data_IF_130443244225
#
_entry.id   IF_130443244225
#
_cell.length_a   1.000
_cell.length_b   1.000
_cell.length_c   1.000
_cell.angle_alpha   90.00
_cell.angle_beta   90.00
_cell.angle_gamma   90.00
#
_symmetry.space_group_name_H-M   'P 1'
#
loop_
_entity.id
_entity.type
_entity.pdbx_description
1 polymer ?
#
# COMPACT_ATOMS: atom_id res chain seq x y z
N UNK A 1 3.15 -6.29 -1.86
CA UNK A 1 2.00 -7.36 -1.66
C UNK A 1 1.29 -6.59 -3.47
N UNK A 2 2.16 -7.37 -4.45
CA UNK A 2 1.39 -7.54 -5.73
C UNK A 2 0.40 -8.25 -6.03
N UNK A 3 -0.10 -9.45 -5.23
CA UNK A 3 -0.94 -10.50 -5.41
C UNK A 3 -2.30 -10.07 -4.71
N UNK A 4 -2.76 -9.08 -3.80
CA UNK A 4 -3.78 -8.76 -3.80
C UNK A 4 -4.69 -7.36 -4.36
N UNK A 5 -5.00 -7.70 -5.55
CA UNK A 5 -5.42 -6.28 -6.48
C UNK A 5 -7.14 -7.68 -7.37
N UNK A 6 -8.56 -6.84 -6.87
CA UNK A 6 -9.20 -7.05 -7.75
C UNK A 6 -10.67 -5.87 -8.19
N UNK A 7 -10.77 -6.31 -8.79
CA UNK A 7 -11.44 -5.39 -9.93
C UNK A 7 -11.55 -3.61 -10.19
N UNK A 8 -12.08 -3.43 -11.36
CA UNK A 8 -11.71 -1.91 -12.18
C UNK A 8 -12.17 -0.66 -11.01
N UNK A 9 -11.28 0.16 -10.90
CA UNK A 9 -11.63 2.22 -10.70
C UNK A 9 -12.54 2.33 -11.45
N UNK A 10 -13.33 3.12 -10.64
CA UNK A 10 -14.10 3.91 -11.12
C UNK A 10 -13.84 5.17 -11.39
N UNK A 11 -14.26 6.19 -12.19
CA UNK A 11 -13.62 7.28 -12.46
C UNK A 11 -14.94 8.42 -12.40
N UNK A 12 -14.28 8.99 -10.85
CA UNK A 12 -15.66 9.85 -10.76
C UNK A 12 -15.44 11.28 -11.62
N UNK A 13 -16.37 11.89 -12.05
CA UNK A 13 -15.87 13.34 -12.78
C UNK A 13 -16.06 14.53 -11.31
N UNK A 14 -14.90 14.96 -10.95
CA UNK A 14 -14.97 16.25 -10.76
C UNK A 14 -16.13 17.35 -10.94
N UNK A 15 -17.60 17.50 -10.43
CA UNK A 15 -17.85 18.69 -11.27
C UNK A 15 -17.11 19.79 -10.36
N UNK A 16 -16.87 20.84 -11.61
CA UNK A 16 -16.49 21.82 -11.46
C UNK A 16 -17.74 22.18 -9.59
N UNK A 17 -17.41 23.50 -8.49
CA UNK A 17 -18.13 23.38 -7.90
C UNK A 17 -18.78 24.39 -7.50
N UNK A 18 -20.32 23.99 -8.09
CA UNK A 18 -21.54 25.10 -8.19
C UNK A 18 -21.64 24.98 -7.00
N UNK A 19 -21.33 26.45 -6.97
CA UNK A 19 -21.98 27.26 -5.42
C UNK A 19 -23.14 27.22 -5.27
N UNK A 20 -24.13 25.68 -5.28
CA UNK A 20 -25.43 25.58 -4.96
C UNK A 20 -25.79 26.65 -4.12
N UNK A 21 -25.75 27.44 -3.93
CA UNK A 21 -26.99 28.02 -2.22
C UNK A 21 -27.72 26.72 -2.35
N UNK A 22 -27.73 25.72 -1.68
CA UNK A 22 -28.07 24.99 -0.63
C UNK A 22 -28.68 25.53 0.29
N UNK A 23 -30.00 26.01 0.55
CA UNK A 23 -30.49 26.60 1.78
C UNK A 23 -30.08 25.67 2.87
N UNK A 24 -29.13 26.25 4.52
CA UNK A 24 -29.05 25.71 5.08
C UNK A 24 -30.31 25.54 5.54
N UNK A 25 -30.79 24.26 5.93
CA UNK A 25 -31.84 23.74 6.59
C UNK A 25 -31.63 22.57 7.33
N UNK A 26 -31.45 22.81 8.78
CA UNK A 26 -31.05 22.07 10.18
C UNK A 26 -29.49 22.32 10.44
N UNK A 27 -29.12 23.28 10.78
CA UNK A 27 -28.34 23.53 12.34
C UNK A 27 -28.73 24.67 12.73
N UNK A 28 -29.55 24.60 13.69
CA UNK A 28 -30.24 25.47 14.64
C UNK A 28 -29.65 25.62 15.76
N UNK A 29 -28.92 26.62 16.18
CA UNK A 29 -28.42 26.16 17.14
C UNK A 29 -26.57 26.25 17.44
N UNK A 30 -26.02 26.61 17.18
CA UNK A 30 -24.31 27.19 17.43
C UNK A 30 -24.01 28.72 17.38
N UNK A 31 -24.48 29.42 18.17
CA UNK A 31 -24.33 30.91 18.89
C UNK A 31 -22.03 30.93 18.75
N UNK A 32 -21.42 32.26 18.38
CA UNK A 32 -20.47 31.21 17.76
C UNK A 32 -19.25 31.99 18.57
N UNK A 33 -19.38 31.60 20.14
CA UNK A 33 -19.22 31.78 21.41
C UNK A 33 -18.04 31.21 22.19
N UNK A 34 -17.80 29.61 21.03
CA UNK A 34 -16.82 28.97 21.78
C UNK A 34 -15.66 28.51 21.24
N UNK A 35 -14.16 28.39 21.18
CA UNK A 35 -13.61 27.93 20.35
C UNK A 35 -13.54 26.32 20.31
N UNK A 36 -13.62 25.70 18.89
CA UNK A 36 -13.84 24.66 18.54
C UNK A 36 -12.68 23.72 18.95
N UNK A 37 -12.97 21.95 19.66
CA UNK A 37 -11.69 21.46 20.10
C UNK A 37 -11.15 21.03 19.22
N UNK A 38 -9.75 21.03 19.51
CA UNK A 38 -8.97 20.14 18.32
C UNK A 38 -9.45 19.10 17.14
N UNK A 39 -10.56 17.79 18.26
CA UNK A 39 -11.10 17.03 17.59
C UNK A 39 -12.48 17.29 16.85
N UNK A 40 -12.99 19.21 17.39
CA UNK A 40 -14.34 19.22 16.57
C UNK A 40 -13.66 19.89 15.36
N UNK A 41 -12.66 20.83 15.42
CA UNK A 41 -12.08 21.31 14.20
C UNK A 41 -11.48 20.16 13.26
N UNK A 42 -11.06 18.56 13.80
CA UNK A 42 -10.47 17.91 12.74
C UNK A 42 -11.97 17.24 12.05
N UNK A 43 -12.86 16.81 12.82
CA UNK A 43 -13.72 16.23 11.94
C UNK A 43 -14.93 17.14 11.08
N UNK A 44 -15.15 18.68 11.58
CA UNK A 44 -15.21 19.35 9.86
C UNK A 44 -14.32 19.50 8.96
N UNK A 45 -13.33 19.42 9.17
CA UNK A 45 -12.03 19.13 7.63
C UNK A 45 -12.46 18.08 7.23
N UNK A 46 -12.32 16.78 7.96
CA UNK A 46 -12.94 15.72 7.49
C UNK A 46 -13.97 16.04 6.37
N UNK A 47 -15.12 15.86 7.15
CA UNK A 47 -16.44 16.07 6.73
C UNK A 47 -16.68 17.51 5.44
N UNK A 48 -15.77 18.28 5.33
CA UNK A 48 -15.62 18.87 4.35
C UNK A 48 -15.37 18.74 2.76
N UNK A 49 -14.13 17.39 3.46
CA UNK A 49 -13.33 16.69 1.90
C UNK A 49 -14.79 16.05 1.42
N UNK A 50 -15.91 15.40 2.08
CA UNK A 50 -16.79 14.91 1.22
C UNK A 50 -17.75 15.57 1.11
N UNK A 51 -18.18 16.39 1.87
CA UNK A 51 -19.29 17.54 1.30
C UNK A 51 -18.87 18.06 -0.17
N UNK A 52 -17.53 18.90 -0.17
CA UNK A 52 -16.90 19.63 -1.53
C UNK A 52 -16.81 18.62 -2.84
N UNK A 53 -17.29 17.24 -2.49
CA UNK A 53 -16.69 16.12 -3.41
C UNK A 53 -15.41 15.71 -3.83
N UNK A 54 -14.92 15.47 -2.75
CA UNK A 54 -13.26 15.55 -2.91
C UNK A 54 -13.15 14.29 -2.48
N UNK A 55 -13.85 13.39 -1.39
CA UNK A 55 -13.78 12.21 -1.42
C UNK A 55 -15.34 11.57 -1.47
N UNK A 56 -15.30 10.51 -1.74
CA UNK A 56 -16.77 9.82 -2.06
C UNK A 56 -17.38 9.29 -0.72
N UNK A 57 -16.51 8.98 0.68
CA UNK A 57 -16.61 8.66 1.79
C UNK A 57 -15.46 8.57 3.04
N UNK A 58 -15.58 8.91 4.10
CA UNK A 58 -14.28 8.39 4.79
C UNK A 58 -15.01 8.00 5.94
N UNK A 59 -13.94 7.07 6.33
CA UNK A 59 -14.14 6.61 8.40
C UNK A 59 -12.74 6.91 8.77
N UNK A 60 -12.88 7.77 9.82
CA UNK A 60 -11.72 7.82 10.57
C UNK A 60 -12.18 7.74 12.07
N UNK A 61 -10.70 7.40 12.95
CA UNK A 61 -11.00 7.64 13.83
C UNK A 61 -9.47 8.07 14.65
N UNK A 62 -9.69 8.16 15.89
CA UNK A 62 -8.36 8.88 16.45
C UNK A 62 -8.49 8.25 17.95
N UNK A 63 -7.22 7.54 18.61
CA UNK A 63 -7.43 7.38 19.69
C UNK A 63 -6.39 7.97 20.85
N UNK A 64 -6.58 8.14 21.84
CA UNK A 64 -5.46 9.21 22.68
C UNK A 64 -5.78 8.22 24.20
N UNK A 65 -4.29 7.97 24.35
CA UNK A 65 -3.89 6.74 25.53
C UNK A 65 -5.17 5.63 25.98
N UNK A 66 -5.34 4.53 24.59
CA UNK A 66 -6.38 3.72 24.49
C UNK A 66 -7.51 4.07 24.21
N UNK A 67 -8.02 5.09 24.35
CA UNK A 67 -9.39 6.00 24.47
C UNK A 67 -9.85 6.53 23.16
N UNK A 68 -10.78 6.30 22.51
CA UNK A 68 -11.47 6.71 21.40
C UNK A 68 -12.18 8.06 21.57
N UNK A 69 -11.29 9.22 20.81
CA UNK A 69 -11.53 10.18 20.93
C UNK A 69 -12.45 10.84 19.63
N UNK A 70 -11.91 10.56 18.50
CA UNK A 70 -12.69 11.03 17.38
C UNK A 70 -13.64 9.59 16.85
N UNK A 71 -14.68 9.34 16.16
CA UNK A 71 -15.23 8.48 15.27
C UNK A 71 -15.64 9.43 14.61
N UNK A 72 -15.21 9.37 13.11
CA UNK A 72 -15.80 10.04 11.86
C UNK A 72 -16.59 9.26 10.65
N UNK A 73 -17.59 8.97 10.42
CA UNK A 73 -18.13 8.55 9.47
C UNK A 73 -18.95 9.06 8.24
N UNK A 74 -19.00 9.56 7.30
CA UNK A 74 -19.13 10.47 6.49
C UNK A 74 -18.77 9.99 4.76
N UNK A 75 -20.25 10.17 3.66
CA UNK A 75 -20.56 9.79 2.52
C UNK A 75 -20.68 8.49 2.14
N UNK A 76 -19.96 7.73 1.17
CA UNK A 76 -20.78 6.65 0.59
C UNK A 76 -19.48 5.49 0.28
N UNK A 77 -19.99 4.66 0.85
CA UNK A 77 -18.37 3.74 0.52
C UNK A 77 -19.08 3.06 -1.06
N UNK A 78 -20.17 3.44 -1.67
CA UNK A 78 -20.17 2.88 -2.83
C UNK A 78 -21.13 3.86 -3.86
N UNK A 79 -20.83 5.44 -4.28
CA UNK A 79 -21.68 6.60 -4.25
C UNK A 79 -23.14 5.73 -5.06
N UNK A 80 -22.68 5.13 -6.61
CA UNK A 80 -24.05 4.07 -7.65
C UNK A 80 -24.95 3.82 -6.54
N UNK A 81 -24.20 2.82 -5.45
CA UNK A 81 -25.43 2.07 -4.67
C UNK A 81 -25.90 2.96 -3.92
N UNK A 82 -25.20 4.14 -3.52
CA UNK A 82 -25.95 5.11 -2.31
C UNK A 82 -25.22 4.09 -0.66
N UNK A 83 -24.55 3.40 -0.69
CA UNK A 83 -24.48 2.86 0.56
C UNK A 83 -23.44 3.77 1.48
N UNK A 84 -23.97 4.04 2.74
CA UNK A 84 -22.80 5.04 3.19
C UNK A 84 -21.46 4.14 3.80
N UNK A 85 -20.47 4.91 3.82
CA UNK A 85 -19.45 4.70 4.46
C UNK A 85 -19.38 4.42 5.79
N UNK A 86 -19.05 3.45 6.65
CA UNK A 86 -18.80 3.07 8.20
C UNK A 86 -17.38 2.84 8.66
N UNK A 87 -17.61 2.46 9.53
CA UNK A 87 -16.60 1.81 10.51
C UNK A 87 -16.25 0.36 10.05
N UNK A 88 -17.42 -0.51 9.62
CA UNK A 88 -17.54 -1.64 9.41
C UNK A 88 -17.59 -1.67 7.60
N UNK A 89 -17.22 -0.64 6.55
CA UNK A 89 -17.04 -1.02 5.64
C UNK A 89 -15.51 -1.41 5.39
N UNK A 90 -14.89 -2.03 4.44
CA UNK A 90 -14.17 -3.07 4.20
C UNK A 90 -13.16 -2.15 3.25
N UNK A 91 -12.02 -1.90 3.36
CA UNK A 91 -11.17 -0.97 2.50
C UNK A 91 -9.63 -1.76 1.90
N UNK A 92 -9.17 -1.44 1.11
CA UNK A 92 -8.11 -2.02 0.41
C UNK A 92 -6.76 -1.18 0.75
N UNK A 93 -6.04 -1.93 2.17
CA UNK A 93 -5.40 -0.87 2.66
C UNK A 93 -3.42 -0.83 2.08
N UNK A 94 -3.86 -1.95 0.85
CA UNK A 94 -2.22 -1.41 -0.25
C UNK A 94 -1.01 -1.55 1.05
N UNK A 95 -0.14 -0.38 0.76
CA UNK A 95 1.14 -0.29 1.40
C UNK A 95 1.06 -0.34 2.95
N UNK A 96 -0.10 -0.06 3.45
CA UNK A 96 -0.41 0.03 4.92
C UNK A 96 -0.19 -1.46 5.66
N UNK A 97 -0.48 -2.56 4.24
CA UNK A 97 0.07 -3.50 4.85
C UNK A 97 1.35 -4.17 5.78
N UNK A 98 2.44 -3.22 4.86
CA UNK A 98 3.91 -3.11 5.33
C UNK A 98 3.86 -3.41 6.77
N UNK A 99 3.23 -2.73 7.41
CA UNK A 99 3.35 -2.75 9.01
C UNK A 99 3.13 -3.81 9.65
N UNK A 100 2.18 -4.30 9.08
CA UNK A 100 1.51 -5.82 9.52
C UNK A 100 2.79 -6.96 8.99
N UNK A 101 3.16 -6.86 8.17
CA UNK A 101 4.13 -7.77 7.17
C UNK A 101 5.40 -7.76 8.44
N UNK A 102 5.71 -6.10 8.79
CA UNK A 102 6.88 -6.00 9.35
C UNK A 102 6.77 -6.61 10.86
N UNK A 103 5.65 -6.54 11.78
CA UNK A 103 5.55 -6.80 12.98
C UNK A 103 5.47 -8.70 12.79
N UNK A 104 5.01 -9.03 11.79
CA UNK A 104 5.58 -10.63 11.55
C UNK A 104 6.96 -10.99 11.19
N UNK A 105 7.57 -10.26 10.24
CA UNK A 105 8.97 -10.63 10.60
C UNK A 105 9.70 -10.60 11.86
N UNK A 106 9.49 -9.07 12.68
CA UNK A 106 10.14 -8.91 13.96
C UNK A 106 9.68 -9.89 14.70
N UNK A 107 8.53 -10.63 15.27
CA UNK A 107 7.85 -11.86 15.74
C UNK A 107 8.94 -12.61 15.68
N UNK A 108 9.42 -13.17 14.32
CA UNK A 108 9.87 -14.74 13.68
C UNK A 108 11.37 -13.96 13.92
N UNK A 109 12.04 -12.93 14.13
CA UNK A 109 13.45 -12.22 14.64
C UNK A 109 13.61 -12.55 15.80
N UNK A 110 12.53 -12.25 16.67
CA UNK A 110 12.32 -11.81 18.12
C UNK A 110 12.45 -13.58 18.46
N UNK A 111 12.11 -14.37 17.88
CA UNK A 111 12.20 -15.90 17.78
C UNK A 111 13.61 -16.70 17.74
N UNK A 112 14.24 -15.83 17.04
CA UNK A 112 15.63 -16.26 16.51
C UNK A 112 15.43 -17.45 15.22
N UNK A 113 14.40 -17.29 14.84
CA UNK A 113 14.48 -18.01 13.53
C UNK A 113 15.49 -17.10 13.04
N UNK A 114 15.91 -15.88 12.58
CA UNK A 114 16.90 -15.26 11.81
C UNK A 114 17.22 -13.61 12.44
N UNK A 115 18.44 -13.46 12.17
CA UNK A 115 18.95 -12.32 12.53
C UNK A 115 18.43 -11.00 11.85
N UNK A 116 18.17 -9.74 11.77
CA UNK A 116 17.88 -8.68 11.05
C UNK A 116 19.23 -8.55 9.91
N UNK A 117 21.03 -8.28 10.83
CA UNK A 117 21.94 -8.61 10.30
C UNK A 117 22.07 -9.90 9.01
N UNK A 118 21.12 -10.83 9.55
CA UNK A 118 21.40 -11.86 8.51
C UNK A 118 21.70 -11.77 6.87
N UNK A 119 22.29 -12.38 6.09
CA UNK A 119 22.76 -12.11 4.31
C UNK A 119 21.30 -12.71 4.03
N UNK A 120 20.14 -12.13 3.49
CA UNK A 120 18.93 -12.43 2.43
C UNK A 120 19.36 -13.77 1.92
N UNK A 121 20.37 -14.19 1.23
CA UNK A 121 21.09 -14.83 0.56
C UNK A 121 21.24 -16.37 1.67
N UNK A 122 21.40 -16.47 2.84
CA UNK A 122 21.19 -17.49 3.49
C UNK A 122 19.93 -18.19 3.96
N UNK A 123 18.79 -17.49 3.05
CA UNK A 123 17.28 -17.85 3.61
C UNK A 123 16.54 -18.03 2.26
N UNK A 124 17.37 -17.08 1.24
CA UNK A 124 16.68 -17.12 0.02
C UNK A 124 17.37 -17.00 -1.34
N UNK A 125 18.43 -18.56 -1.76
CA UNK A 125 19.59 -18.42 -2.36
C UNK A 125 19.31 -17.61 -3.71
N UNK A 126 18.09 -17.46 -4.18
CA UNK A 126 18.40 -16.69 -5.38
C UNK A 126 18.68 -15.40 -5.17
N UNK A 127 18.83 -14.50 -3.89
CA UNK A 127 19.59 -13.09 -3.70
C UNK A 127 21.05 -13.69 -3.45
N UNK A 128 21.62 -14.76 -4.05
CA UNK A 128 23.13 -14.85 -3.46
C UNK A 128 24.24 -13.96 -4.53
N UNK A 129 23.75 -13.50 -5.06
CA UNK A 129 24.52 -12.60 -6.58
C UNK A 129 23.58 -11.84 -6.88
N UNK A 130 23.50 -10.40 -6.48
CA UNK A 130 22.69 -9.20 -6.84
C UNK A 130 23.52 -8.51 -7.95
N UNK A 131 22.92 -7.88 -9.09
CA UNK A 131 23.81 -7.09 -9.70
C UNK A 131 22.51 -6.06 -9.78
N UNK A 132 24.11 -4.90 -9.85
CA UNK A 132 23.19 -3.58 -9.74
C UNK A 132 23.47 -2.95 -11.21
N UNK A 133 22.58 -1.78 -11.55
CA UNK A 133 22.43 -1.46 -12.52
C UNK A 133 23.03 -0.35 -12.82
N UNK A 134 24.29 0.05 -13.97
CA UNK A 134 24.95 1.44 -13.72
C UNK A 134 24.11 2.43 -14.88
N UNK A 135 24.57 3.51 -14.47
CA UNK A 135 23.90 4.81 -14.83
C UNK A 135 24.95 4.82 -16.27
N UNK A 136 23.91 4.90 -17.60
CA UNK A 136 24.74 5.59 -18.99
C UNK A 136 25.02 6.98 -18.83
N UNK A 137 25.79 7.16 -20.03
CA UNK A 137 26.47 8.65 -20.05
C UNK A 137 25.30 9.81 -20.44
N UNK A 138 24.12 9.31 -20.61
CA UNK A 138 22.89 10.29 -20.15
C UNK A 138 21.81 10.35 -19.12
N UNK A 139 22.60 9.44 -17.83
CA UNK A 139 21.91 9.38 -16.60
C UNK A 139 21.06 8.24 -16.69
N UNK A 140 20.51 7.77 -17.69
CA UNK A 140 19.44 6.92 -17.41
C UNK A 140 19.95 5.19 -16.92
N UNK A 141 19.15 4.31 -16.45
CA UNK A 141 19.48 3.11 -16.26
C UNK A 141 19.72 1.88 -17.86
N UNK A 142 21.26 1.81 -17.12
CA UNK A 142 21.76 1.29 -18.60
C UNK A 142 21.25 -0.51 -17.88
N UNK A 143 20.46 -1.23 -18.57
CA UNK A 143 20.10 -2.49 -18.15
C UNK A 143 21.01 -3.37 -18.45
N UNK A 144 21.72 -2.92 -19.32
CA UNK A 144 22.95 -4.23 -19.99
C UNK A 144 24.13 -4.03 -19.63
N UNK A 145 24.47 -2.84 -19.00
CA UNK A 145 25.78 -2.77 -18.51
C UNK A 145 25.42 -2.94 -16.81
N UNK A 146 25.45 -3.95 -16.02
CA UNK A 146 25.12 -4.28 -14.52
C UNK A 146 26.56 -5.15 -13.94
N UNK A 147 27.16 -4.67 -12.77
CA UNK A 147 28.15 -4.91 -11.77
C UNK A 147 27.80 -5.98 -10.71
N UNK A 148 28.59 -6.54 -10.01
CA UNK A 148 27.99 -7.08 -8.55
C UNK A 148 27.84 -6.37 -7.46
N UNK A 149 27.07 -6.58 -6.81
CA UNK A 149 26.91 -6.04 -5.76
C UNK A 149 27.77 -5.82 -4.58
N UNK A 150 28.10 -4.74 -4.31
CA UNK A 150 29.63 -4.66 -3.08
C UNK A 150 29.23 -5.44 -1.99
N UNK A 151 28.05 -5.82 -1.84
CA UNK A 151 27.78 -6.45 -0.55
C UNK A 151 26.28 -7.13 -0.62
N UNK A 152 26.00 -8.38 0.45
CA UNK A 152 24.66 -9.19 0.38
C UNK A 152 24.03 -7.84 0.88
N UNK A 153 22.70 -8.31 0.32
CA UNK A 153 21.28 -7.95 0.74
C UNK A 153 21.28 -8.39 2.62
N UNK A 154 20.97 -7.39 3.34
CA UNK A 154 20.56 -8.11 4.86
C UNK A 154 19.01 -8.01 5.14
N UNK A 155 18.96 -8.66 5.81
CA UNK A 155 17.07 -8.38 5.97
C UNK A 155 16.89 -7.18 6.70
N UNK A 156 17.48 -6.26 7.17
CA UNK A 156 17.37 -5.00 7.85
C UNK A 156 17.22 -4.25 6.65
N UNK A 157 18.03 -4.31 5.28
CA UNK A 157 17.86 -3.75 4.46
C UNK A 157 16.02 -3.83 3.65
N UNK A 158 15.49 -4.84 3.94
CA UNK A 158 14.26 -4.86 3.10
C UNK A 158 13.37 -4.36 4.02
N UNK A 159 13.45 -4.25 5.11
CA UNK A 159 12.87 -3.45 6.66
C UNK A 159 12.86 -1.81 6.07
N UNK A 160 13.97 -1.57 5.80
CA UNK A 160 14.26 -0.11 6.16
C UNK A 160 14.35 0.17 4.21
N UNK A 161 13.64 -0.53 3.26
CA UNK A 161 13.73 -0.26 2.29
C UNK A 161 14.98 0.35 1.41
N UNK A 162 16.13 0.00 1.79
CA UNK A 162 17.84 0.04 1.81
C UNK A 162 18.02 -1.13 0.68
N UNK A 163 17.61 -1.96 0.29
CA UNK A 163 18.28 -3.41 -0.40
C UNK A 163 18.06 -2.77 -2.23
N UNK A 164 17.91 -1.90 -2.37
CA UNK A 164 18.31 -1.92 -3.87
C UNK A 164 17.06 -2.15 -4.64
N UNK A 165 15.84 -3.27 -4.08
CA UNK A 165 14.88 -3.75 -4.64
C UNK A 165 13.92 -2.48 -4.65
N UNK A 166 13.47 -2.17 -5.96
CA UNK A 166 12.65 -0.79 -7.02
C UNK A 166 10.92 -1.32 -6.50
N UNK A 167 10.37 -0.83 -6.88
CA UNK A 167 8.79 -0.98 -7.46
C UNK A 167 8.72 -0.56 -8.80
N UNK A 168 9.56 0.21 -9.25
CA UNK A 168 9.32 1.07 -11.19
C UNK A 168 8.97 1.98 -10.55
N UNK A 169 8.88 2.60 -9.21
CA UNK A 169 8.75 3.77 -8.78
C UNK A 169 9.76 4.73 -8.17
N UNK A 170 10.61 5.75 -8.51
CA UNK A 170 11.92 5.91 -7.82
C UNK A 170 11.74 6.55 -6.78
N UNK A 171 12.66 6.69 -6.08
CA UNK A 171 12.98 7.34 -4.68
C UNK A 171 12.11 8.20 -4.17
N UNK A 172 11.48 8.40 -3.42
CA UNK A 172 10.53 9.57 -3.08
C UNK A 172 9.05 9.35 -3.93
N UNK A 173 8.11 8.26 -3.26
CA UNK A 173 7.17 8.51 -3.54
C UNK A 173 6.23 9.66 -3.10
N UNK A 174 5.56 10.38 -3.99
CA UNK A 174 4.64 11.05 -4.20
C UNK A 174 4.92 11.64 -5.82
N UNK A 175 3.60 11.89 -6.53
CA UNK A 175 3.37 12.65 -8.08
C UNK A 175 4.20 13.85 -7.78
N UNK A 176 4.13 14.29 -9.46
CA UNK A 176 3.04 14.60 -10.52
C UNK A 176 3.55 14.20 -11.95
N UNK A 177 2.47 13.57 -12.40
CA UNK A 177 1.72 12.73 -13.65
C UNK A 177 3.11 12.99 -14.54
N UNK A 178 4.60 13.29 -14.68
CA UNK A 178 5.34 13.34 -15.71
C UNK A 178 6.32 12.23 -14.68
N UNK A 179 6.16 11.09 -15.40
CA UNK A 179 7.28 10.26 -14.93
C UNK A 179 8.84 10.44 -15.00
N UNK A 180 10.13 10.76 -14.31
CA UNK A 180 10.89 11.26 -14.80
C UNK A 180 11.79 10.13 -15.85
N UNK A 181 12.83 10.84 -17.17
CA UNK A 181 12.93 9.05 -17.86
C UNK A 181 13.34 8.36 -17.20
N UNK A 182 14.06 8.10 -16.70
CA UNK A 182 14.43 7.52 -14.76
C UNK A 182 13.55 6.06 -14.68
N UNK A 183 12.32 6.61 -13.89
CA UNK A 183 11.42 6.29 -13.23
C UNK A 183 10.91 5.39 -14.85
N UNK A 184 10.12 5.90 -15.91
CA UNK A 184 9.79 4.79 -16.42
C UNK A 184 10.50 4.17 -17.00
N UNK A 185 11.86 4.10 -17.09
CA UNK A 185 13.23 2.84 -17.79
C UNK A 185 12.75 1.86 -16.65
N UNK A 186 13.13 1.60 -15.16
CA UNK A 186 12.31 1.14 -14.36
C UNK A 186 11.18 0.86 -14.06
N UNK A 187 9.90 1.42 -14.45
CA UNK A 187 8.54 1.01 -14.65
C UNK A 187 8.71 -0.07 -15.16
N UNK A 188 9.41 0.43 -16.63
CA UNK A 188 9.43 -0.21 -17.79
C UNK A 188 10.00 -2.08 -17.55
N UNK A 189 10.75 -2.52 -16.76
CA UNK A 189 11.46 -3.68 -16.16
C UNK A 189 10.42 -4.49 -15.51
N UNK A 190 9.45 -3.91 -14.28
CA UNK A 190 9.09 -4.47 -13.41
C UNK A 190 7.09 -4.58 -14.12
N UNK A 191 6.91 -3.76 -14.88
CA UNK A 191 5.90 -3.74 -15.71
C UNK A 191 5.14 -4.99 -16.14
N UNK A 192 6.07 -5.70 -17.09
CA UNK A 192 5.88 -6.99 -17.56
C UNK A 192 5.73 -8.38 -16.08
N UNK A 193 6.27 -8.21 -15.42
CA UNK A 193 6.05 -8.47 -14.11
C UNK A 193 5.18 -9.37 -13.05
N UNK A 194 4.87 -7.45 -13.30
CA UNK A 194 3.55 -6.87 -12.80
C UNK A 194 2.02 -7.72 -13.45
N UNK A 195 1.96 -7.83 -15.08
CA UNK A 195 1.59 -8.08 -16.31
C UNK A 195 0.78 -9.75 -15.72
N UNK A 196 2.59 -10.49 -15.64
CA UNK A 196 1.60 -11.49 -15.46
C UNK A 196 1.31 -12.32 -14.06
N UNK A 197 1.52 -11.14 -13.00
CA UNK A 197 0.42 -10.99 -11.95
C UNK A 197 -0.96 -11.37 -12.48
N UNK A 198 -1.03 -9.93 -12.97
CA UNK A 198 -2.78 -9.86 -13.30
C UNK A 198 -2.70 -10.75 -14.52
N UNK A 199 -2.48 -10.97 -15.11
CA UNK A 199 -2.88 -12.52 -16.12
C UNK A 199 -3.09 -14.01 -15.09
N UNK A 200 -2.81 -14.13 -13.91
CA UNK A 200 -2.98 -15.30 -13.04
C UNK A 200 -1.61 -16.01 -13.48
N UNK A 201 -0.35 -15.81 -14.42
CA UNK A 201 0.42 -16.58 -14.17
C UNK A 201 1.71 -16.69 -12.85
N UNK A 202 2.09 -15.73 -12.38
CA UNK A 202 2.08 -15.72 -10.48
C UNK A 202 1.12 -15.62 -9.71
N UNK A 203 1.31 -17.12 -9.46
CA UNK A 203 -0.03 -16.99 -8.24
C UNK A 203 0.52 -17.34 -6.53
N UNK A 204 2.00 -17.64 -6.59
CA UNK A 204 2.20 -17.33 -4.86
C UNK A 204 3.31 -16.51 -4.93
N UNK A 205 3.87 -15.75 -3.88
CA UNK A 205 5.00 -15.25 -2.90
C UNK A 205 6.90 -15.91 -3.44
N UNK A 206 6.63 -17.31 -3.85
CA UNK A 206 7.66 -17.97 -3.98
C UNK A 206 8.33 -17.49 -5.06
N UNK A 207 7.30 -17.92 -6.47
CA UNK A 207 6.90 -17.50 -8.09
C UNK A 207 7.50 -16.11 -7.86
N UNK A 208 7.15 -15.15 -7.12
CA UNK A 208 6.80 -13.74 -7.46
C UNK A 208 8.48 -13.26 -6.74
N UNK A 209 8.96 -13.56 -5.92
CA UNK A 209 10.27 -13.41 -5.56
C UNK A 209 11.18 -14.01 -6.15
N UNK A 210 11.36 -14.95 -6.54
CA UNK A 210 11.91 -15.96 -7.86
C UNK A 210 12.57 -15.17 -8.90
N UNK A 211 11.32 -13.84 -9.59
CA UNK A 211 11.22 -13.83 -10.93
C UNK A 211 11.89 -12.03 -10.76
N UNK A 212 11.71 -11.60 -9.24
CA UNK A 212 12.00 -10.21 -8.95
C UNK A 212 13.66 -10.55 -8.55
N UNK A 213 14.04 -11.25 -7.76
CA UNK A 213 15.80 -11.71 -7.86
C UNK A 213 16.66 -11.89 -9.13
N UNK A 214 15.81 -12.01 -10.18
CA UNK A 214 16.30 -12.10 -11.64
C UNK A 214 16.47 -10.93 -12.46
N UNK A 215 15.78 -9.45 -11.58
CA UNK A 215 15.95 -8.20 -11.56
C UNK A 215 17.27 -7.41 -10.97
N UNK A 216 17.53 -6.59 -11.53
CA UNK A 216 19.15 -6.09 -11.03
C UNK A 216 18.74 -4.47 -10.31
N UNK A 217 19.38 -4.38 -9.11
CA UNK A 217 19.13 -3.68 -8.13
C UNK A 217 19.41 -2.28 -8.99
N UNK A 218 18.50 -1.66 -8.19
CA UNK A 218 19.06 0.11 -8.30
C UNK A 218 19.91 0.83 -8.29
N UNK A 219 20.64 0.26 -6.74
CA UNK A 219 22.08 0.95 -6.22
C UNK A 219 21.65 -0.42 -4.90
N UNK A 220 23.17 0.09 -4.70
CA UNK A 220 24.17 -0.92 -3.67
C UNK A 220 23.23 -1.34 -2.11
N UNK A 221 23.08 -2.47 -2.01
CA UNK A 221 22.27 -3.24 -0.75
C UNK A 221 22.99 -1.85 0.55
N UNK A 222 21.98 -1.57 1.38
CA UNK A 222 22.49 -0.03 2.04
C UNK A 222 22.85 1.32 1.94
N UNK A 223 22.89 1.27 0.70
CA UNK A 223 23.36 2.56 0.53
C UNK A 223 22.20 3.59 0.29
N UNK A 224 21.34 3.73 -0.22
CA UNK A 224 20.08 4.20 -0.69
C UNK A 224 18.69 3.84 0.45
N UNK A 225 17.52 4.62 0.14
CA UNK A 225 16.39 4.25 0.11
C UNK A 225 15.88 4.48 -0.95
N UNK A 226 14.95 3.15 -1.16
CA UNK A 226 14.28 3.49 -2.39
C UNK A 226 12.88 2.21 -1.98
N UNK A 227 12.24 2.87 -2.51
CA UNK A 227 10.27 1.95 -1.98
C UNK A 227 10.70 1.33 -2.79
N UNK A 228 10.04 -0.22 -2.76
CA UNK A 228 10.01 -0.86 -3.72
C UNK A 228 9.63 -2.46 -3.10
N UNK A 229 9.40 -3.47 -3.94
CA UNK A 229 8.77 -4.78 -3.34
C UNK A 229 9.54 -5.66 -2.41
N UNK A 230 10.57 -4.87 -1.23
CA UNK A 230 11.04 -5.37 -0.36
C UNK A 230 9.98 -6.30 0.37
N UNK A 231 9.07 -5.74 0.73
CA UNK A 231 8.12 -6.51 1.48
C UNK A 231 7.67 -7.89 0.99
N UNK A 232 7.46 -7.53 -0.82
CA UNK A 232 6.51 -9.14 -0.75
C UNK A 232 8.24 -10.28 -0.28
N UNK A 233 9.43 -9.35 -0.36
CA UNK A 233 10.15 -10.67 -0.07
C UNK A 233 10.69 -10.99 1.18
N UNK A 234 10.00 -10.23 2.32
CA UNK A 234 10.13 -10.49 3.62
C UNK A 234 8.86 -10.94 3.97
N UNK A 235 7.63 -10.79 3.02
CA UNK A 235 6.62 -11.66 3.01
C UNK A 235 7.05 -13.48 3.18
N UNK A 236 7.51 -13.55 1.54
CA UNK A 236 7.76 -14.73 1.55
C UNK A 236 9.04 -15.57 2.39
N UNK A 237 9.81 -14.62 2.80
CA UNK A 237 10.88 -14.87 4.16
C UNK A 237 9.70 -15.79 5.34
N UNK A 238 9.01 -14.43 5.65
CA UNK A 238 7.86 -15.18 7.09
C UNK A 238 7.20 -16.37 6.24
N UNK A 239 6.25 -16.79 5.13
CA UNK A 239 6.55 -18.03 4.39
C UNK A 239 7.69 -19.45 4.75
N UNK A 240 8.72 -18.72 4.47
CA UNK A 240 9.55 -19.70 4.68
C UNK A 240 9.86 -20.17 6.18
N UNK A 241 10.56 -19.03 6.78
CA UNK A 241 10.46 -19.43 8.12
C UNK A 241 9.94 -19.95 9.60
N UNK A 242 8.53 -19.68 9.00
CA UNK A 242 6.81 -20.20 9.68
C UNK A 242 6.58 -21.72 8.87
N UNK A 243 6.81 -22.19 8.22
CA UNK A 243 6.30 -23.37 7.18
C UNK A 243 5.00 -22.69 6.49
N UNK A 244 4.26 -21.55 6.79
CA UNK A 244 3.07 -21.26 6.82
C UNK A 244 2.87 -20.30 5.79
N UNK A 245 1.79 -20.15 4.70
CA UNK A 245 1.60 -19.41 3.96
C UNK A 245 1.22 -17.42 4.71
N UNK A 246 1.47 -16.77 4.44
CA UNK A 246 2.11 -15.46 4.50
C UNK A 246 0.37 -15.03 5.23
N UNK A 247 -0.56 -15.26 4.46
CA UNK A 247 -2.00 -15.18 4.93
C UNK A 247 -2.66 -15.53 6.39
N UNK A 248 -2.31 -17.05 6.53
CA UNK A 248 -2.14 -17.94 7.69
C UNK A 248 -1.78 -17.49 8.46
N UNK A 249 -0.51 -17.30 8.42
CA UNK A 249 0.57 -16.76 9.50
C UNK A 249 -0.18 -15.22 10.44
N UNK A 250 -0.27 -14.32 9.62
CA UNK A 250 -1.18 -12.99 9.82
C UNK A 250 -2.49 -13.41 10.20
N UNK A 251 -3.12 -14.30 9.91
CA UNK A 251 -4.53 -14.76 10.49
C UNK A 251 -4.19 -15.12 11.98
N UNK A 252 -3.13 -16.26 12.03
CA UNK A 252 -2.75 -17.08 13.35
C UNK A 252 -2.37 -16.21 14.09
N UNK A 253 -1.16 -15.61 13.88
CA UNK A 253 -0.40 -14.82 15.00
C UNK A 253 -0.79 -13.04 15.35
N UNK A 254 -1.79 -12.69 14.25
CA UNK A 254 -1.71 -11.15 14.76
C UNK A 254 -3.48 -10.78 14.29
N UNK A 255 -4.04 -11.51 13.79
CA UNK A 255 -5.21 -10.96 13.63
C UNK A 255 -6.23 -11.28 14.63
N UNK A 256 -6.02 -12.49 14.67
CA UNK A 256 -6.92 -13.50 15.94
C UNK A 256 -6.69 -13.05 16.75
N UNK A 257 -5.22 -12.77 17.37
CA UNK A 257 -4.41 -12.27 18.65
C UNK A 257 -5.54 -10.89 19.02
N UNK A 258 -5.61 -9.65 17.73
CA UNK A 258 -6.29 -8.76 18.20
C UNK A 258 -7.42 -8.61 17.81
N UNK A 259 -8.46 -9.69 17.53
CA UNK A 259 -9.63 -9.52 17.29
C UNK A 259 -10.01 -9.29 15.79
N UNK A 260 -8.90 -9.31 14.89
CA UNK A 260 -8.87 -8.66 13.24
C UNK A 260 -9.85 -9.24 12.59
N UNK A 261 -11.31 -9.63 12.51
CA UNK A 261 -11.99 -11.14 12.13
C UNK A 261 -12.22 -10.52 10.50
N UNK A 262 -11.81 -8.91 10.25
CA UNK A 262 -12.35 -8.62 8.51
C UNK A 262 -11.41 -8.61 8.22
N UNK A 263 -9.72 -9.11 8.35
CA UNK A 263 -8.32 -8.27 7.76
C UNK A 263 -8.14 -9.86 7.02
N UNK A 264 -8.16 -9.97 5.74
CA UNK A 264 -7.80 -10.75 4.22
C UNK A 264 -6.86 -10.47 3.42
N UNK A 265 -5.91 -10.83 2.53
CA UNK A 265 -5.78 -10.76 1.17
C UNK A 265 -6.76 -10.84 0.32
N UNK A 266 -7.57 -12.53 0.08
CA UNK A 266 -8.70 -12.36 -0.42
C UNK A 266 -10.18 -12.40 -0.07
N UNK A 267 -11.23 -12.01 -0.88
CA UNK A 267 -12.65 -11.97 -0.85
C UNK A 267 -13.52 -12.77 -1.10
N UNK A 268 -12.75 -13.88 -1.68
CA UNK A 268 -13.07 -15.20 -2.51
C UNK A 268 -12.80 -16.72 -1.83
N UNK A 269 -12.61 -16.33 -0.75
CA UNK A 269 -11.99 -18.04 0.03
C UNK A 269 -12.65 -17.19 1.85
N UNK A 270 -13.20 -18.22 2.62
CA UNK A 270 -13.08 -18.45 4.19
C UNK A 270 -14.95 -17.65 4.88
N UNK A 271 -14.80 -17.88 6.17
CA UNK A 271 -16.39 -17.53 6.67
C UNK A 271 -17.04 -16.01 6.58
N UNK A 272 -18.04 -16.13 6.13
CA UNK A 272 -18.87 -14.29 6.06
C UNK A 272 -18.43 -13.78 4.73
N UNK A 273 -18.18 -14.72 3.92
CA UNK A 273 -17.94 -14.10 2.06
C UNK A 273 -18.81 -12.99 1.69
N UNK A 274 -19.85 -13.15 1.65
CA UNK A 274 -21.09 -13.06 1.40
C UNK A 274 -21.19 -11.04 1.88
N UNK A 275 -20.66 -11.51 3.14
CA UNK A 275 -20.72 -10.36 4.00
C UNK A 275 -20.04 -9.08 4.38
N UNK A 276 -18.41 -9.67 3.75
CA UNK A 276 -17.61 -9.31 3.46
C UNK A 276 -17.77 -8.34 1.91
N UNK A 277 -18.33 -8.50 0.55
CA UNK A 277 -18.27 -8.60 -0.32
C UNK A 277 -19.24 -7.44 -0.05
N UNK A 278 -20.13 -7.51 0.30
CA UNK A 278 -21.21 -6.19 0.28
C UNK A 278 -20.77 -5.48 1.30
N UNK A 279 -19.88 -5.41 2.31
CA UNK A 279 -19.52 -3.94 2.64
C UNK A 279 -18.00 -3.90 2.43
N UNK A 280 -17.56 -3.93 0.72
CA UNK A 280 -15.95 -3.85 0.49
C UNK A 280 -16.66 -2.34 -0.23
N UNK A 281 -15.96 -1.38 0.17
CA UNK A 281 -15.89 0.04 -0.88
C UNK A 281 -15.12 0.08 -2.06
N UNK A 282 -15.90 0.80 -2.95
CA UNK A 282 -15.63 1.08 -4.57
C UNK A 282 -14.65 1.68 -4.22
N UNK A 283 -13.21 1.90 -5.24
CA UNK A 283 -12.29 2.37 -5.55
C UNK A 283 -12.71 3.76 -6.70
N UNK A 284 -12.67 4.50 -6.41
CA UNK A 284 -12.60 5.87 -6.82
C UNK A 284 -11.35 6.47 -7.11
N UNK A 285 -11.11 7.18 -8.76
CA UNK A 285 -9.89 8.06 -9.34
C UNK A 285 -10.44 9.69 -9.31
N UNK A 286 -9.92 10.23 -8.69
CA UNK A 286 -10.27 11.80 -9.73
C UNK A 286 -10.02 11.78 -10.61
N UNK A 287 -10.75 12.39 -11.45
CA UNK A 287 -10.72 13.08 -12.60
C UNK A 287 -10.16 13.96 -12.37
N UNK A 288 -8.93 14.06 -13.41
CA UNK A 288 -8.19 15.37 -13.48
C UNK A 288 -8.27 16.06 -14.27
N UNK A 289 -8.69 17.58 -13.67
CA UNK A 289 -9.09 18.42 -13.88
C UNK A 289 -7.96 18.95 -15.66
N UNK A 290 -8.27 18.63 -16.75
CA UNK A 290 -8.42 18.94 -17.95
C UNK A 290 -8.14 20.25 -18.18
N UNK A 291 -6.94 20.78 -18.16
CA UNK A 291 -5.40 21.82 -18.09
C UNK A 291 -6.44 22.18 -19.39
N UNK A 292 -7.37 23.42 -19.84
CA UNK A 292 -7.47 24.31 -21.20
C UNK A 292 -5.72 24.30 -21.53
N UNK A 293 -5.18 23.15 -22.65
CA UNK A 293 -4.67 23.98 -23.64
C UNK A 293 -4.97 25.06 -24.09
N UNK A 294 -5.03 26.48 -23.84
CA UNK A 294 -4.49 27.56 -25.01
C UNK A 294 -3.05 27.69 -24.94
#
# INVERSE_FOLDING_TARGET
>A
MVLARGRRLVQIEAKKPRVAKAGLKGVSGISPTEPLGAFDVLRRRLRRRVENGQWAGLAACVFVDGKLRLLEEAGHADLEGKTPMTKHSLVRLYSMTKCIVAAAVLQLAEGGHFGLNDKLSDHIPAFGSPRVVCEGLDGLPNFQRRVPAKGPILIRHLLTHTSGISCGLAPGLDGPKTRKPRERAWAGIYAPLVGRVDRGEIRDLAHWVDELAALPLFDQPGATYGYGYSYDVLGHLVELKSGMKLARYLQEHIFNPLGMRDSCFDLASGPGLASRRSRLSVLYRHAQAQQQQQ
#
